data_IF_549593079974
#
_entry.id   IF_549593079974
#
_cell.length_a   1.000
_cell.length_b   1.000
_cell.length_c   1.000
_cell.angle_alpha   90.00
_cell.angle_beta   90.00
_cell.angle_gamma   90.00
#
_symmetry.space_group_name_H-M   'P 1'
#
loop_
_entity.id
_entity.type
_entity.pdbx_description
1 polymer ?
#
# COMPACT_ATOMS: atom_id res chain seq x y z
N UNK A 1 1.22 -19.50 -7.32
CA UNK A 1 -0.25 -19.32 -8.33
C UNK A 1 -0.64 -17.56 -8.08
N UNK A 2 -0.56 -16.88 -8.88
CA UNK A 2 -0.54 -15.35 -8.47
C UNK A 2 -2.10 -15.27 -9.26
N UNK A 3 -3.01 -15.54 -7.93
CA UNK A 3 -4.41 -15.04 -8.20
C UNK A 3 -4.59 -13.56 -8.53
N UNK A 4 -4.27 -13.40 -9.96
CA UNK A 4 -4.74 -11.92 -10.09
C UNK A 4 -6.40 -11.91 -10.29
N UNK A 5 -6.92 -11.38 -9.17
CA UNK A 5 -7.99 -10.85 -8.96
C UNK A 5 -8.45 -9.86 -9.59
N UNK A 6 -8.40 -9.65 -11.14
CA UNK A 6 -8.87 -8.81 -11.52
C UNK A 6 -10.19 -7.73 -11.32
N UNK A 7 -10.96 -8.03 -10.86
CA UNK A 7 -12.09 -7.28 -11.04
C UNK A 7 -12.36 -6.61 -9.79
N UNK A 8 -11.53 -7.00 -8.59
CA UNK A 8 -11.40 -5.86 -7.24
C UNK A 8 -10.56 -4.98 -7.50
N UNK A 9 -11.38 -3.72 -7.44
CA UNK A 9 -10.33 -2.36 -7.13
C UNK A 9 -10.66 -2.06 -5.55
N UNK A 10 -10.02 -2.19 -4.91
CA UNK A 10 -10.09 -1.95 -3.90
C UNK A 10 -10.13 -0.09 -3.65
N UNK A 11 -11.14 0.11 -2.55
CA UNK A 11 -11.88 1.57 -2.12
C UNK A 11 -10.49 2.29 -1.43
N UNK A 12 -9.62 1.96 -0.97
CA UNK A 12 -8.82 2.46 0.40
C UNK A 12 -7.47 1.48 -0.05
N UNK A 13 -6.35 2.51 -0.85
CA UNK A 13 -5.32 1.99 -0.59
C UNK A 13 -4.29 2.67 0.91
N UNK A 14 -3.67 2.26 1.63
CA UNK A 14 -2.73 2.89 2.95
C UNK A 14 -1.10 2.32 2.51
N UNK A 15 -0.62 3.21 2.42
CA UNK A 15 0.47 3.46 2.08
C UNK A 15 2.02 4.29 3.07
N UNK A 16 3.11 3.77 3.04
CA UNK A 16 3.98 5.05 3.93
C UNK A 16 4.27 6.18 2.69
N UNK A 17 5.09 7.11 3.29
CA UNK A 17 5.50 8.61 3.25
C UNK A 17 6.42 7.96 2.40
N UNK A 18 6.56 7.36 1.91
CA UNK A 18 7.86 7.21 0.33
C UNK A 18 7.20 7.80 -0.85
N UNK A 19 8.85 8.12 -1.06
CA UNK A 19 8.12 9.23 -2.58
C UNK A 19 7.64 8.29 -3.46
N UNK A 20 8.32 7.20 -3.65
CA UNK A 20 7.35 5.96 -4.85
C UNK A 20 5.64 6.34 -4.88
N UNK A 21 5.22 6.17 -3.49
CA UNK A 21 3.83 5.62 -3.00
C UNK A 21 3.43 7.44 -2.83
N UNK A 22 4.15 8.09 -3.04
CA UNK A 22 3.49 10.28 -3.07
C UNK A 22 3.67 10.74 -4.60
N UNK A 23 4.20 9.69 -5.42
CA UNK A 23 4.67 9.99 -6.80
C UNK A 23 3.28 10.79 -7.92
N UNK A 24 3.35 11.24 -8.36
CA UNK A 24 2.40 12.11 -9.11
C UNK A 24 1.90 10.84 -9.97
N UNK A 25 2.45 10.02 -10.97
CA UNK A 25 1.88 8.76 -11.37
C UNK A 25 0.91 8.11 -11.08
N UNK A 26 1.60 7.45 -9.72
CA UNK A 26 0.61 6.74 -8.96
C UNK A 26 -0.59 7.35 -8.70
N UNK A 27 -0.47 8.63 -8.06
CA UNK A 27 -1.34 8.74 -7.64
C UNK A 27 -2.93 9.58 -8.55
N UNK A 28 -2.38 10.26 -9.77
CA UNK A 28 -3.48 10.10 -11.25
C UNK A 28 -3.65 8.85 -11.33
N UNK A 29 -2.71 7.88 -11.73
CA UNK A 29 -3.64 6.39 -11.72
C UNK A 29 -4.42 6.04 -10.63
N UNK A 30 -4.36 5.77 -9.45
CA UNK A 30 -5.33 5.82 -8.12
C UNK A 30 -6.59 6.55 -8.34
N UNK A 31 -6.39 7.96 -8.68
CA UNK A 31 -7.53 8.50 -8.61
C UNK A 31 -8.65 8.23 -10.12
N UNK A 32 -7.71 7.84 -11.04
CA UNK A 32 -8.68 7.31 -12.69
C UNK A 32 -9.45 6.38 -11.91
N UNK A 33 -8.71 5.15 -11.11
CA UNK A 33 -9.61 4.03 -10.82
C UNK A 33 -10.67 4.50 -9.83
N UNK A 34 -10.94 6.05 -9.15
CA UNK A 34 -11.93 6.35 -8.00
C UNK A 34 -11.18 5.74 -6.45
N UNK A 35 -9.76 5.13 -6.23
CA UNK A 35 -9.35 4.71 -5.14
C UNK A 35 -9.33 6.12 -4.14
N UNK A 36 -9.14 6.02 -3.10
CA UNK A 36 -8.76 6.84 -1.71
C UNK A 36 -7.73 6.46 -1.57
N UNK A 37 -6.20 7.54 -1.22
CA UNK A 37 -5.15 6.86 -0.78
C UNK A 37 -4.93 7.52 0.48
N UNK A 38 -4.80 6.84 1.32
CA UNK A 38 -4.41 6.89 2.94
C UNK A 38 -2.82 6.69 3.49
N UNK A 39 -2.18 7.62 4.04
CA UNK A 39 -0.51 7.91 4.30
C UNK A 39 -0.63 7.48 5.82
N UNK A 40 0.36 7.12 6.44
CA UNK A 40 1.16 6.99 7.42
C UNK A 40 1.40 8.21 7.92
N UNK A 41 1.24 8.25 9.50
CA UNK A 41 1.26 9.44 10.30
C UNK A 41 2.67 10.07 10.62
N UNK A 42 2.79 11.08 10.35
CA UNK A 42 3.90 11.46 10.50
C UNK A 42 4.91 10.95 11.80
N UNK A 43 6.21 11.01 11.55
CA UNK A 43 7.28 10.02 12.13
C UNK A 43 6.24 9.10 13.45
N UNK A 44 5.38 7.98 12.82
CA UNK A 44 5.08 6.94 13.28
C UNK A 44 5.40 5.89 12.51
N UNK A 45 6.28 4.73 12.71
CA UNK A 45 7.04 4.34 12.08
C UNK A 45 6.01 2.74 11.98
N UNK A 46 5.03 2.38 13.06
CA UNK A 46 4.11 1.34 13.59
C UNK A 46 2.54 1.55 12.79
N UNK A 47 2.64 2.64 11.91
CA UNK A 47 1.27 2.81 11.39
C UNK A 47 1.40 1.77 10.12
N UNK A 48 1.85 1.13 10.12
CA UNK A 48 1.62 -0.06 9.11
C UNK A 48 1.40 -1.40 9.06
N UNK A 49 1.73 -1.86 10.34
CA UNK A 49 1.83 -3.24 11.35
C UNK A 49 1.49 -4.33 10.54
N UNK A 50 0.50 -4.18 9.93
CA UNK A 50 -0.21 -5.42 8.62
C UNK A 50 1.11 -6.25 8.00
N UNK A 51 1.98 -5.30 6.94
CA UNK A 51 2.34 -5.77 6.07
C UNK A 51 3.65 -5.39 6.39
N UNK A 52 3.97 -5.01 7.31
CA UNK A 52 5.30 -4.58 8.38
C UNK A 52 5.46 -6.60 9.04
N UNK A 53 4.61 -6.82 9.04
CA UNK A 53 4.52 -7.91 10.11
C UNK A 53 4.64 -9.28 8.92
N UNK A 54 4.04 -9.52 7.82
CA UNK A 54 3.76 -10.00 6.70
C UNK A 54 5.36 -10.22 6.04
N UNK A 55 5.87 -9.00 5.52
CA UNK A 55 7.50 -8.60 5.70
C UNK A 55 8.23 -9.02 6.49
N UNK A 56 8.00 -9.21 7.60
CA UNK A 56 9.17 -9.41 8.64
C UNK A 56 8.97 -11.35 8.36
N UNK A 57 7.72 -11.91 8.55
CA UNK A 57 7.57 -13.31 8.56
C UNK A 57 8.49 -14.18 6.93
N UNK A 58 8.20 -13.25 5.61
CA UNK A 58 8.71 -13.26 4.23
C UNK A 58 10.40 -13.45 4.68
N UNK A 59 10.89 -12.70 5.24
CA UNK A 59 12.62 -12.57 5.85
C UNK A 59 12.93 -13.60 6.58
N UNK A 60 11.81 -13.98 7.87
CA UNK A 60 13.07 -15.07 8.59
C UNK A 60 11.90 -16.49 8.98
N UNK A 61 10.96 -16.59 8.64
CA UNK A 61 9.90 -17.91 8.53
C UNK A 61 9.70 -18.44 7.29
N UNK A 62 10.03 -17.75 6.20
CA UNK A 62 10.15 -18.80 5.12
C UNK A 62 11.67 -18.39 4.37
#
# INVERSE_FOLDING_TARGET
RVIRSHEVVPQFVHADNGHPMRGVTLGVFLDSLQVTRSYSRPRVSNDNAFIESWNKTLKYAV
#
